data_IF_294408251821
#
_entry.id   IF_294408251821
#
_cell.length_a   1.000
_cell.length_b   1.000
_cell.length_c   1.000
_cell.angle_alpha   90.00
_cell.angle_beta   90.00
_cell.angle_gamma   90.00
#
_symmetry.space_group_name_H-M   'P 1'
#
loop_
_entity.id
_entity.type
_entity.pdbx_description
1 polymer ?
#
# COMPACT_ATOMS: atom_id res chain seq x y z
N UNK A 1 -4.98 -14.32 4.52
CA UNK A 1 -5.99 -13.35 4.96
C UNK A 1 -6.08 -11.70 4.39
N UNK A 2 -4.90 -11.71 5.48
CA UNK A 2 -4.54 -9.85 5.02
C UNK A 2 -4.64 -8.79 3.89
N UNK A 3 -4.11 -9.92 3.16
CA UNK A 3 -3.98 -9.51 1.26
C UNK A 3 -5.40 -9.47 0.58
N UNK A 4 -6.36 -9.78 1.34
CA UNK A 4 -7.32 -9.99 0.22
C UNK A 4 -8.15 -8.59 0.06
N UNK A 5 -7.63 -7.11 1.15
CA UNK A 5 -8.47 -5.98 0.55
C UNK A 5 -8.00 -5.59 -0.27
N UNK A 6 -6.65 -6.11 -0.34
CA UNK A 6 -5.51 -5.31 -1.74
C UNK A 6 -6.45 -5.14 -3.01
N UNK A 7 -7.53 -6.13 -3.55
CA UNK A 7 -8.02 -5.39 -4.44
C UNK A 7 -8.54 -3.91 -4.75
N UNK A 8 -9.55 -3.94 -3.42
CA UNK A 8 -10.17 -2.75 -3.06
C UNK A 8 -9.55 -0.98 -2.76
N UNK A 9 -8.59 -1.25 -1.76
CA UNK A 9 -7.11 0.05 -1.63
C UNK A 9 -6.76 -0.51 -2.78
N UNK A 10 -6.28 -0.71 -4.09
CA UNK A 10 -5.55 -0.84 -5.37
C UNK A 10 -6.52 -0.19 -6.09
N UNK A 11 -7.92 0.06 -6.07
CA UNK A 11 -9.13 0.50 -7.15
C UNK A 11 -9.23 1.65 -6.45
N UNK A 12 -9.34 2.62 -4.90
CA UNK A 12 -9.48 3.28 -4.21
C UNK A 12 -8.44 3.89 -4.74
N UNK A 13 -6.80 3.64 -4.24
CA UNK A 13 -5.88 4.14 -4.35
C UNK A 13 -5.42 4.78 -6.26
N UNK A 14 -5.89 4.04 -6.75
CA UNK A 14 -5.61 4.23 -8.01
C UNK A 14 -6.89 5.65 -8.78
N UNK A 15 -8.08 5.52 -8.11
CA UNK A 15 -9.19 6.48 -8.18
C UNK A 15 -8.68 7.97 -7.65
N UNK A 16 -8.00 7.75 -5.97
CA UNK A 16 -7.57 8.71 -5.85
C UNK A 16 -6.53 9.25 -6.11
N UNK A 17 -5.38 9.09 -6.62
CA UNK A 17 -4.31 9.69 -7.43
C UNK A 17 -4.72 10.72 -8.67
N UNK A 18 -5.76 9.90 -9.84
CA UNK A 18 -6.56 10.32 -10.99
C UNK A 18 -6.89 11.80 -10.87
N UNK A 19 -8.55 11.83 -9.90
CA UNK A 19 -9.15 12.68 -9.23
C UNK A 19 -8.64 13.78 -8.11
N UNK A 20 -7.57 13.35 -7.34
CA UNK A 20 -7.21 14.39 -6.24
C UNK A 20 -6.08 14.65 -6.08
N UNK A 21 -5.42 13.87 -7.23
CA UNK A 21 -3.73 14.29 -7.00
C UNK A 21 -3.11 14.12 -5.92
N UNK A 22 -1.57 14.50 -6.03
CA UNK A 22 -0.53 14.07 -5.33
C UNK A 22 -1.10 14.49 -3.74
N UNK A 23 -1.60 15.36 -3.85
CA UNK A 23 -2.05 16.16 -2.13
C UNK A 23 -2.91 15.73 -1.58
N UNK A 24 -4.25 14.88 -2.56
CA UNK A 24 -5.25 14.03 -1.99
C UNK A 24 -4.79 12.74 -1.15
N UNK A 25 -3.73 12.17 -1.98
CA UNK A 25 -3.36 11.20 -1.69
C UNK A 25 -2.53 10.95 -0.34
N UNK A 26 -1.60 12.12 -0.69
CA UNK A 26 -0.54 12.09 0.58
C UNK A 26 -2.03 12.67 2.12
N UNK A 27 -2.49 13.38 1.89
CA UNK A 27 -3.67 13.41 2.85
C UNK A 27 -4.48 11.87 3.25
N UNK A 28 -4.51 11.46 2.74
CA UNK A 28 -5.93 9.98 2.56
C UNK A 28 -4.28 9.10 3.62
N UNK A 29 -3.35 8.98 3.14
CA UNK A 29 -2.12 8.04 3.48
C UNK A 29 -1.77 8.59 4.82
N UNK A 30 -1.72 10.13 5.26
CA UNK A 30 -1.48 10.52 6.34
C UNK A 30 -2.82 10.29 7.48
N UNK A 31 -3.49 10.48 7.38
CA UNK A 31 -4.70 10.01 7.92
C UNK A 31 -5.39 8.53 8.31
N UNK A 32 -4.83 7.67 7.25
CA UNK A 32 -4.60 6.34 6.61
C UNK A 32 -3.54 5.81 8.11
N UNK A 33 -2.52 6.06 8.11
CA UNK A 33 -1.54 5.94 9.05
C UNK A 33 -1.50 6.29 10.43
N UNK A 34 -2.46 7.58 10.66
CA UNK A 34 -2.85 7.89 12.42
C UNK A 34 -4.00 6.88 12.47
N UNK A 35 -4.77 6.09 11.97
CA UNK A 35 -5.92 5.59 12.14
C UNK A 35 -4.91 4.28 12.53
N UNK A 36 -4.03 3.68 11.75
CA UNK A 36 -3.60 2.45 12.52
C UNK A 36 -2.80 2.80 13.20
N UNK A 37 -2.28 3.72 13.84
CA UNK A 37 -1.64 3.74 15.29
C UNK A 37 -2.59 3.78 15.99
N UNK A 38 -3.58 4.54 16.24
CA UNK A 38 -4.57 4.51 16.86
C UNK A 38 -5.63 3.18 16.76
N UNK A 39 -5.85 2.45 16.10
CA UNK A 39 -6.17 0.92 15.98
C UNK A 39 -5.23 0.30 16.82
N UNK A 40 -3.99 0.39 16.46
CA UNK A 40 -3.45 -0.10 17.71
C UNK A 40 -3.31 0.10 19.48
N UNK A 41 -2.83 1.22 19.04
CA UNK A 41 -2.99 2.02 20.92
C UNK A 41 -4.46 1.23 21.58
N UNK A 42 -5.52 1.23 20.94
CA UNK A 42 -6.79 0.97 21.29
C UNK A 42 -6.50 -0.70 21.75
N UNK A 43 -5.84 -1.75 20.86
CA UNK A 43 -5.77 -2.93 20.89
C UNK A 43 -4.63 -3.20 22.30
N UNK A 44 -3.72 -2.80 22.21
CA UNK A 44 -2.78 -2.72 23.41
C UNK A 44 -3.71 -2.02 24.46
N UNK A 45 -4.49 -1.29 24.81
CA UNK A 45 -5.46 -1.03 25.67
C UNK A 45 -6.42 -2.05 25.97
N UNK A 46 -6.46 -2.32 25.42
CA UNK A 46 -7.90 -3.72 25.20
C UNK A 46 -7.09 -5.18 25.94
N UNK A 47 -5.52 -5.26 25.40
CA UNK A 47 -5.32 -6.62 25.89
C UNK A 47 -5.03 -5.98 27.65
N UNK A 48 -4.75 -5.15 27.78
CA UNK A 48 -4.31 -4.75 29.03
C UNK A 48 -5.51 -5.15 30.15
N UNK A 49 -6.68 -5.03 29.73
CA UNK A 49 -7.81 -4.72 30.35
C UNK A 49 -8.56 -6.14 30.59
N UNK A 50 -8.67 -7.03 31.74
CA UNK A 50 -9.22 -8.00 32.26
C UNK A 50 -10.69 -8.88 31.35
N UNK A 51 -10.72 -9.96 30.59
CA UNK A 51 -11.93 -10.02 30.15
C UNK A 51 -13.22 -10.59 31.26
N UNK A 52 -14.36 -9.76 30.89
CA UNK A 52 -15.66 -9.78 31.17
C UNK A 52 -15.64 -11.37 32.35
N UNK A 53 -16.11 -11.18 33.17
CA UNK A 53 -16.71 -12.75 33.54
C UNK A 53 -17.77 -13.59 32.82
N UNK A 54 -18.57 -12.70 31.90
CA UNK A 54 -19.14 -13.60 31.12
C UNK A 54 -18.72 -13.21 29.44
N UNK A 55 -17.74 -12.84 29.11
CA UNK A 55 -17.27 -13.45 27.54
C UNK A 55 -16.83 -14.62 26.99
N UNK A 56 -16.85 -14.76 25.83
CA UNK A 56 -16.86 -16.15 25.11
C UNK A 56 -15.42 -15.86 25.13
N UNK A 57 -14.52 -15.42 25.03
CA UNK A 57 -12.86 -15.18 24.80
C UNK A 57 -12.27 -14.76 25.82
N UNK A 58 -11.34 -16.10 26.53
CA UNK A 58 -10.56 -15.51 28.00
C UNK A 58 -9.26 -14.68 27.12
N UNK A 59 -8.51 -14.35 28.38
CA UNK A 59 -7.36 -13.18 28.10
C UNK A 59 -6.23 -13.91 27.19
N UNK A 60 -6.12 -15.45 27.54
CA UNK A 60 -5.45 -15.92 27.07
C UNK A 60 -5.55 -15.92 25.17
N UNK A 61 -6.87 -16.28 24.53
CA UNK A 61 -6.98 -16.69 23.67
C UNK A 61 -7.20 -15.17 22.97
N UNK A 62 -7.45 -14.15 23.30
CA UNK A 62 -7.32 -13.28 22.76
C UNK A 62 -5.67 -12.70 22.80
N UNK A 63 -5.32 -12.95 23.76
CA UNK A 63 -3.44 -13.17 23.47
C UNK A 63 -2.77 -13.53 22.29
N UNK A 64 -3.40 -14.58 22.65
CA UNK A 64 -2.83 -15.80 21.19
C UNK A 64 -2.52 -15.21 19.61
N UNK A 65 -4.39 -14.94 19.70
CA UNK A 65 -4.67 -13.99 18.81
C UNK A 65 -4.08 -12.73 18.14
N UNK A 66 -3.89 -11.84 19.07
CA UNK A 66 -3.34 -10.45 18.81
C UNK A 66 -2.21 -9.91 19.33
N UNK A 67 -1.47 -10.42 20.15
CA UNK A 67 -0.07 -10.24 20.82
C UNK A 67 0.94 -10.93 19.45
N UNK A 68 0.72 -10.90 18.90
CA UNK A 68 1.83 -10.92 17.03
C UNK A 68 1.60 -9.32 16.52
N UNK A 69 0.47 -8.73 17.12
CA UNK A 69 -0.13 -7.41 15.60
C UNK A 69 1.01 -6.64 15.98
N UNK A 70 1.70 -5.95 16.94
CA UNK A 70 2.84 -5.40 17.16
C UNK A 70 3.87 -5.40 16.05
N UNK A 71 4.19 -6.51 16.24
CA UNK A 71 5.08 -6.92 15.13
C UNK A 71 5.01 -6.98 13.75
N UNK A 72 3.51 -7.45 13.27
CA UNK A 72 2.99 -6.85 11.96
C UNK A 72 3.08 -5.55 11.32
N UNK A 73 2.64 -4.64 12.66
CA UNK A 73 2.26 -3.35 12.10
C UNK A 73 3.58 -2.78 11.90
N UNK A 74 4.63 -3.18 12.60
CA UNK A 74 6.48 -2.50 12.71
C UNK A 74 6.99 -3.22 11.48
N UNK A 75 6.52 -4.32 10.87
CA UNK A 75 6.32 -5.25 10.06
C UNK A 75 6.45 -4.53 8.09
N UNK A 76 5.16 -3.92 8.41
CA UNK A 76 4.31 -2.63 7.79
C UNK A 76 5.02 -1.85 7.52
N UNK A 77 5.44 -1.02 8.56
CA UNK A 77 5.56 0.12 8.35
C UNK A 77 7.47 0.19 8.03
N UNK A 78 8.53 -1.11 8.68
CA UNK A 78 9.26 -1.25 7.56
C UNK A 78 9.59 -1.23 6.45
N UNK A 79 8.81 -2.42 5.82
CA UNK A 79 8.54 -2.74 4.37
C UNK A 79 8.01 -1.64 3.53
N UNK A 80 7.24 -0.53 4.21
CA UNK A 80 6.77 0.19 3.47
C UNK A 80 7.75 1.48 3.10
N UNK A 81 8.40 1.80 4.31
CA UNK A 81 9.39 2.61 4.08
C UNK A 81 10.77 1.97 2.77
N UNK A 82 10.72 0.61 3.92
CA UNK A 82 12.10 0.18 2.61
C UNK A 82 11.71 0.24 1.12
N UNK A 83 10.46 -0.17 0.73
CA UNK A 83 9.40 -0.06 -0.67
C UNK A 83 9.51 1.06 -1.18
N UNK A 84 9.34 2.20 -0.06
CA UNK A 84 9.11 3.26 -0.52
C UNK A 84 10.85 3.49 -1.38
N UNK A 85 12.07 3.66 -0.37
CA UNK A 85 13.33 4.07 -1.01
C UNK A 85 13.73 2.70 -2.60
N UNK A 86 13.17 1.77 -2.75
CA UNK A 86 14.05 1.06 -3.61
C UNK A 86 13.09 1.43 -4.66
N UNK A 87 11.78 1.87 -4.97
CA UNK A 87 11.05 2.56 -5.74
C UNK A 87 11.39 3.59 -6.70
N UNK A 88 12.10 4.35 -5.40
CA UNK A 88 12.16 6.10 -6.16
C UNK A 88 14.06 5.49 -6.73
N UNK A 89 14.64 4.70 -6.09
CA UNK A 89 16.05 4.01 -5.89
C UNK A 89 15.80 3.41 -8.22
N UNK A 90 15.06 2.63 -8.33
CA UNK A 90 14.44 1.79 -9.28
C UNK A 90 14.13 3.20 -10.34
N UNK A 91 13.16 3.47 -10.22
CA UNK A 91 12.48 4.18 -10.89
C UNK A 91 13.33 5.45 -11.77
N UNK A 92 14.88 6.13 -10.72
CA UNK A 92 15.33 7.13 -11.20
C UNK A 92 16.25 6.12 -11.92
N UNK A 93 16.99 4.93 -11.80
CA UNK A 93 17.80 4.01 -12.18
C UNK A 93 17.10 4.02 -13.78
N UNK A 94 15.85 3.67 -14.22
CA UNK A 94 15.30 3.30 -15.05
C UNK A 94 14.87 4.31 -16.19
N UNK A 95 14.89 5.81 -15.30
CA UNK A 95 14.96 7.16 -15.96
C UNK A 95 16.30 7.41 -16.51
N UNK A 96 17.42 7.06 -16.06
CA UNK A 96 18.93 7.40 -16.43
C UNK A 96 18.45 6.55 -17.79
N UNK A 97 18.44 4.80 -17.39
CA UNK A 97 18.90 4.08 -18.98
C UNK A 97 17.75 4.22 -19.90
N UNK A 98 16.94 4.52 -19.87
CA UNK A 98 15.70 4.79 -20.94
C UNK A 98 15.63 6.31 -21.61
N UNK A 99 16.64 7.32 -21.06
CA UNK A 99 16.53 8.70 -21.64
C UNK A 99 15.24 9.08 -21.60
N UNK A 100 14.73 9.00 -20.27
CA UNK A 100 13.31 9.73 -20.44
C UNK A 100 12.38 8.79 -21.19
N UNK A 101 12.44 7.90 -22.19
CA UNK A 101 11.82 7.32 -23.32
C UNK A 101 10.62 6.54 -23.12
N UNK A 102 10.39 6.01 -21.83
CA UNK A 102 9.55 5.14 -21.64
C UNK A 102 9.02 5.19 -19.97
N UNK A 103 8.42 6.13 -19.80
CA UNK A 103 7.39 6.22 -18.31
C UNK A 103 6.86 5.11 -17.67
N UNK A 104 6.02 4.55 -18.66
CA UNK A 104 4.93 3.22 -18.13
C UNK A 104 6.19 2.03 -17.73
N UNK A 105 7.41 1.88 -18.01
CA UNK A 105 8.28 1.36 -17.91
C UNK A 105 9.16 1.72 -16.37
N UNK A 106 9.03 2.63 -15.76
CA UNK A 106 9.52 3.07 -14.81
C UNK A 106 8.95 2.99 -13.95
N UNK A 107 7.48 3.71 -13.92
CA UNK A 107 6.58 3.42 -12.98
C UNK A 107 6.03 1.99 -12.38
N UNK A 108 5.33 1.03 -13.40
CA UNK A 108 5.56 -0.33 -13.57
C UNK A 108 6.40 -0.86 -12.68
N UNK A 109 8.10 -0.75 -13.64
CA UNK A 109 8.91 -1.58 -12.91
C UNK A 109 9.51 -1.19 -11.88
N UNK A 110 9.61 -0.21 -11.35
CA UNK A 110 9.84 0.53 -9.66
C UNK A 110 8.71 -0.53 -8.71
N UNK A 111 7.55 -0.29 -9.12
CA UNK A 111 6.32 -1.05 -8.46
C UNK A 111 5.96 -2.34 -7.66
N UNK A 112 6.56 -2.82 -9.01
CA UNK A 112 7.09 -4.49 -9.24
C UNK A 112 7.99 -5.13 -8.35
N UNK A 113 9.17 -4.14 -7.89
CA UNK A 113 10.23 -4.43 -7.66
C UNK A 113 10.38 -4.04 -6.22
N UNK A 114 9.47 -2.90 -5.90
CA UNK A 114 9.56 -2.45 -4.28
C UNK A 114 8.35 -2.89 -3.43
N UNK A 115 6.94 -4.06 -4.08
CA UNK A 115 6.12 -4.84 -4.20
C UNK A 115 6.47 -6.08 -3.25
N UNK A 116 7.81 -6.28 -4.45
CA UNK A 116 8.36 -7.99 -4.10
C UNK A 116 9.46 -7.53 -2.81
N UNK A 117 9.83 -6.65 -2.72
CA UNK A 117 10.48 -6.23 -1.29
C UNK A 117 10.16 -6.07 -0.32
N UNK A 118 8.74 -5.45 -0.22
CA UNK A 118 7.93 -5.13 0.59
C UNK A 118 6.83 -6.54 1.04
N UNK A 119 6.50 -7.21 0.10
CA UNK A 119 6.27 -8.72 0.48
C UNK A 119 6.71 -9.55 1.30
N UNK A 120 7.99 -9.47 0.83
CA UNK A 120 9.06 -10.51 1.99
C UNK A 120 9.36 -9.51 3.16
N UNK A 121 10.02 -8.29 3.20
CA UNK A 121 10.04 -7.76 4.58
C UNK A 121 8.81 -7.95 5.17
N UNK A 122 7.51 -7.29 5.09
CA UNK A 122 6.66 -7.76 6.13
C UNK A 122 6.40 -8.96 6.50
N UNK A 123 6.54 -10.35 5.86
CA UNK A 123 6.30 -11.36 6.03
C UNK A 123 7.35 -12.01 7.11
N UNK A 124 8.59 -11.54 6.78
CA UNK A 124 9.87 -11.95 7.69
C UNK A 124 9.84 -11.23 9.46
N UNK A 125 9.48 -10.07 8.99
CA UNK A 125 9.35 -9.10 10.03
C UNK A 125 8.41 -9.70 11.10
N UNK A 126 6.99 -9.45 10.43
CA UNK A 126 5.93 -9.91 11.13
C UNK A 126 5.71 -11.42 11.88
N UNK A 127 6.43 -12.41 11.19
CA UNK A 127 6.46 -13.76 11.42
C UNK A 127 7.71 -14.73 11.65
N UNK A 128 8.75 -14.20 11.20
CA UNK A 128 9.67 -14.61 11.55
C UNK A 128 9.95 -14.95 12.96
N UNK A 129 11.13 -15.45 13.25
CA UNK A 129 11.67 -15.83 14.50
C UNK A 129 10.15 -16.83 15.15
N UNK A 130 9.66 -17.04 14.72
CA UNK A 130 8.49 -17.67 15.19
C UNK A 130 8.64 -19.09 14.93
N UNK A 131 7.63 -19.58 14.56
CA UNK A 131 7.37 -21.25 14.68
C UNK A 131 7.51 -21.88 13.18
N UNK A 132 7.59 -21.07 12.22
CA UNK A 132 7.67 -20.98 10.54
C UNK A 132 9.22 -21.21 10.09
N UNK A 133 9.45 -22.17 9.36
CA UNK A 133 10.37 -22.80 8.54
C UNK A 133 10.84 -21.25 7.65
N UNK A 134 11.75 -21.51 6.84
CA UNK A 134 12.87 -20.39 6.15
C UNK A 134 11.74 -20.94 4.65
N UNK A 135 11.31 -21.99 4.46
CA UNK A 135 10.87 -22.08 3.00
C UNK A 135 9.16 -22.31 2.97
N UNK A 136 8.98 -22.31 4.17
CA UNK A 136 7.59 -21.63 4.62
C UNK A 136 7.59 -19.91 4.11
N UNK A 137 8.34 -19.24 5.27
CA UNK A 137 8.31 -17.76 4.83
C UNK A 137 8.48 -17.52 3.44
N UNK A 138 9.36 -18.09 2.43
CA UNK A 138 9.45 -17.87 1.25
C UNK A 138 8.11 -18.08 0.38
N UNK A 139 7.47 -19.09 0.62
CA UNK A 139 6.12 -19.96 0.00
C UNK A 139 5.27 -18.82 0.16
N UNK A 140 4.99 -18.41 1.48
CA UNK A 140 4.08 -17.33 2.27
C UNK A 140 4.07 -15.96 1.42
N UNK A 141 5.55 -15.76 1.61
CA UNK A 141 5.69 -14.05 0.79
C UNK A 141 5.67 -14.22 -0.81
N UNK A 142 6.09 -15.29 -1.28
CA UNK A 142 6.11 -15.72 -2.85
C UNK A 142 4.72 -15.17 -3.32
N UNK A 143 3.60 -16.52 -2.80
CA UNK A 143 2.30 -16.15 -3.20
C UNK A 143 2.35 -14.93 -2.61
N UNK A 144 1.91 -14.45 -1.51
CA UNK A 144 1.28 -13.05 -1.30
C UNK A 144 1.81 -11.78 -2.43
N UNK A 145 3.09 -11.82 -3.24
CA UNK A 145 3.76 -11.08 -4.16
C UNK A 145 3.08 -11.52 -5.98
N UNK A 146 2.84 -12.64 -5.86
CA UNK A 146 2.24 -13.68 -6.97
C UNK A 146 0.79 -12.99 -6.99
N UNK A 147 0.05 -13.11 -6.05
CA UNK A 147 -1.59 -12.53 -5.47
C UNK A 147 -1.56 -11.24 -5.84
N UNK A 148 -0.93 -10.28 -5.56
CA UNK A 148 -0.81 -9.19 -5.65
C UNK A 148 -0.32 -8.48 -6.93
N UNK A 149 0.24 -9.22 -7.65
CA UNK A 149 0.48 -9.01 -9.15
C UNK A 149 -0.61 -9.51 -10.31
N UNK A 150 -0.93 -10.72 -9.93
CA UNK A 150 -2.55 -10.88 -10.50
C UNK A 150 -3.25 -10.48 -10.25
N UNK A 151 -3.96 -9.89 -9.35
CA UNK A 151 -4.95 -8.88 -8.57
C UNK A 151 -4.46 -7.89 -9.60
N UNK A 152 -3.67 -7.50 -9.80
CA UNK A 152 -3.38 -5.71 -10.10
C UNK A 152 -3.30 -6.32 -11.37
N UNK A 153 -3.41 -7.19 -12.26
CA UNK A 153 -3.50 -7.00 -13.73
C UNK A 153 -5.33 -7.74 -13.79
N UNK A 154 -5.80 -8.22 -13.46
CA UNK A 154 -7.19 -9.11 -13.12
C UNK A 154 -8.48 -7.60 -13.25
N UNK A 155 -7.50 -6.63 -12.24
CA UNK A 155 -8.22 -5.54 -12.07
C UNK A 155 -8.51 -4.26 -12.99
N UNK A 156 -7.13 -4.51 -13.90
CA UNK A 156 -6.87 -3.19 -14.82
C UNK A 156 -7.92 -3.04 -15.43
N UNK A 157 -8.80 -3.67 -16.21
CA UNK A 157 -9.93 -3.64 -16.74
C UNK A 157 -11.28 -3.05 -16.33
N UNK A 158 -11.36 -3.93 -14.95
CA UNK A 158 -12.22 -2.97 -14.09
C UNK A 158 -11.99 -1.42 -13.58
N UNK A 159 -10.43 -1.04 -13.94
CA UNK A 159 -10.52 0.09 -13.14
C UNK A 159 -10.82 0.98 -14.44
N UNK A 160 -10.49 0.69 -15.98
CA UNK A 160 -11.03 1.41 -16.89
C UNK A 160 -12.88 1.42 -16.78
N UNK A 161 -13.67 0.65 -16.45
CA UNK A 161 -14.70 0.85 -16.21
C UNK A 161 -15.62 1.95 -14.78
N UNK A 162 -14.92 1.65 -13.89
CA UNK A 162 -14.94 2.47 -12.85
C UNK A 162 -14.67 4.18 -13.39
N UNK A 163 -13.33 4.24 -13.93
CA UNK A 163 -13.35 5.65 -14.08
C UNK A 163 -14.47 6.12 -15.11
N UNK A 164 -14.99 5.73 -16.54
CA UNK A 164 -16.04 5.15 -17.33
C UNK A 164 -17.59 5.69 -16.45
N UNK A 165 -18.16 4.87 -15.57
CA UNK A 165 -18.55 5.18 -14.53
C UNK A 165 -18.81 6.79 -13.80
N UNK A 166 -17.16 7.08 -13.46
CA UNK A 166 -17.08 8.00 -12.78
C UNK A 166 -17.07 9.13 -13.56
N UNK A 167 -16.50 9.50 -14.66
CA UNK A 167 -16.70 10.52 -15.70
C UNK A 167 -18.32 10.70 -16.02
N UNK A 168 -19.10 9.59 -16.66
CA UNK A 168 -20.30 9.48 -16.77
C UNK A 168 -20.79 10.31 -16.09
N UNK A 169 -21.16 10.06 -14.60
CA UNK A 169 -21.04 10.51 -12.99
C UNK A 169 -21.29 12.06 -12.99
N UNK A 170 -19.87 12.70 -12.96
CA UNK A 170 -18.84 13.93 -12.59
C UNK A 170 -19.12 14.94 -13.97
N UNK A 171 -19.51 14.53 -14.86
CA UNK A 171 -19.67 14.91 -16.10
C UNK A 171 -18.60 16.41 -16.25
N UNK A 172 -18.80 17.39 -16.36
CA UNK A 172 -17.76 17.99 -16.72
C UNK A 172 -16.59 18.57 -15.63
N UNK A 173 -17.20 18.11 -14.37
CA UNK A 173 -15.89 18.46 -13.35
C UNK A 173 -15.42 17.77 -13.44
N UNK A 174 -15.15 16.40 -13.70
CA UNK A 174 -13.82 15.44 -14.15
C UNK A 174 -12.58 16.15 -14.86
N UNK A 175 -13.08 17.05 -15.78
CA UNK A 175 -12.19 17.72 -16.35
C UNK A 175 -11.57 18.31 -15.95
N UNK A 176 -11.90 19.31 -15.18
CA UNK A 176 -11.41 20.14 -14.29
C UNK A 176 -10.77 19.25 -12.83
N UNK A 177 -11.12 18.30 -12.42
CA UNK A 177 -9.89 17.88 -11.37
C UNK A 177 -8.61 16.97 -12.15
N UNK A 178 -9.19 16.21 -13.31
CA UNK A 178 -7.99 15.29 -13.81
C UNK A 178 -7.11 16.29 -14.34
N UNK A 179 -7.61 18.08 -14.62
CA UNK A 179 -6.47 19.01 -14.78
C UNK A 179 -5.66 19.32 -13.89
N UNK A 180 -6.67 19.81 -12.88
CA UNK A 180 -5.80 19.99 -11.23
C UNK A 180 -4.63 19.49 -10.46
N UNK A 181 -5.02 18.13 -11.14
CA UNK A 181 -4.40 16.44 -10.15
C UNK A 181 -2.80 16.74 -11.30
N UNK A 182 -2.88 17.00 -12.48
CA UNK A 182 -2.06 16.53 -13.73
C UNK A 182 -1.01 17.93 -13.31
N UNK A 183 -1.68 19.62 -13.19
CA UNK A 183 -0.99 20.52 -12.73
C UNK A 183 -0.17 20.33 -12.18
N UNK A 184 -0.90 19.88 -10.64
CA UNK A 184 -0.07 19.67 -9.24
C UNK A 184 1.15 18.51 -9.46
N UNK A 185 1.13 17.75 -10.92
CA UNK A 185 2.02 16.77 -10.94
C UNK A 185 3.36 17.11 -11.64
N UNK A 186 2.40 18.27 -12.60
CA UNK A 186 3.98 18.46 -13.30
C UNK A 186 4.83 19.50 -12.64
N UNK A 187 4.36 20.47 -11.89
CA UNK A 187 5.56 21.46 -10.70
C UNK A 187 6.05 20.46 -10.34
N UNK A 188 6.16 19.79 -9.70
CA UNK A 188 7.09 18.98 -8.80
C UNK A 188 8.17 18.04 -10.23
N UNK A 189 7.90 17.84 -10.80
CA UNK A 189 8.86 17.28 -12.26
C UNK A 189 9.40 18.30 -12.51
N UNK A 190 9.70 19.48 -13.02
CA UNK A 190 10.56 20.05 -13.19
C UNK A 190 11.35 20.37 -12.66
N UNK A 191 12.66 20.13 -13.07
CA UNK A 191 13.44 20.54 -11.64
C UNK A 191 13.52 22.07 -11.84
N UNK A 192 13.32 22.60 -10.61
CA UNK A 192 14.18 24.26 -10.12
C UNK A 192 14.87 24.87 -10.74
N UNK A 193 14.33 25.49 -12.26
CA UNK A 193 15.35 25.96 -13.27
C UNK A 193 15.93 27.42 -12.16
N UNK A 194 17.24 27.13 -12.32
CA UNK A 194 17.66 28.20 -11.30
C UNK A 194 17.68 28.91 -11.93
N UNK A 195 16.93 29.95 -11.72
CA UNK A 195 16.71 31.52 -12.38
C UNK A 195 17.83 32.04 -12.38
#
# INVERSE_FOLDING_TARGET
MGVIPFPVTFIVTDLLNEYFGRKGVRFTTLVGMVMIFVAYFLLVLDMSIPAAPNSPVDDHSFNVVFGNSGKVIVGSIVAYLIGQLIDIQIFHFLRVKTNNKYIWLRATGSTIVSQLVDSFVVIYIALGGGKLSFQELNQISTNNFLYKCGVAIAITPLIYVAHSLIDWYLGPMTKTMIQEALEQGRSDVEPISPG
#
